data_IF_842158605492
#
_entry.id   IF_842158605492
#
_cell.length_a   1.000
_cell.length_b   1.000
_cell.length_c   1.000
_cell.angle_alpha   90.00
_cell.angle_beta   90.00
_cell.angle_gamma   90.00
#
_symmetry.space_group_name_H-M   'P 1'
#
loop_
_entity.id
_entity.type
_entity.pdbx_description
1 polymer ?
#
# COMPACT_ATOMS: atom_id res chain seq x y z
N UNK A 1 20.46 -16.95 16.63
CA UNK A 1 19.84 -16.31 15.16
C UNK A 1 20.98 -16.24 14.43
N UNK A 2 20.98 -16.78 13.27
CA UNK A 2 22.03 -17.10 12.44
C UNK A 2 22.00 -15.89 11.65
N UNK A 3 23.14 -14.81 11.82
CA UNK A 3 23.17 -13.67 10.48
C UNK A 3 22.98 -13.66 9.08
N UNK A 4 22.16 -13.63 8.28
CA UNK A 4 21.52 -13.98 7.12
C UNK A 4 22.24 -12.54 6.76
N UNK A 5 23.18 -12.54 5.84
CA UNK A 5 23.86 -11.67 5.27
C UNK A 5 23.74 -11.38 3.80
N UNK A 6 23.15 -10.80 3.25
CA UNK A 6 22.24 -10.04 2.16
C UNK A 6 23.39 -9.62 1.58
N UNK A 7 24.29 -10.06 0.33
CA UNK A 7 24.78 -9.11 -0.62
C UNK A 7 24.53 -8.86 -1.86
N UNK A 8 24.19 -7.95 -1.77
CA UNK A 8 23.71 -6.87 -3.18
C UNK A 8 24.21 -7.55 -4.46
N UNK A 9 24.04 -7.77 -5.66
CA UNK A 9 24.13 -8.41 -7.00
C UNK A 9 23.62 -8.38 -8.39
N UNK A 10 23.74 -7.99 -9.10
CA UNK A 10 23.27 -8.19 -10.37
C UNK A 10 23.06 -9.30 -11.01
N UNK A 11 21.87 -9.79 -11.54
CA UNK A 11 21.13 -11.28 -11.52
C UNK A 11 21.17 -11.24 -12.81
N UNK A 12 20.35 -11.75 -13.49
CA UNK A 12 20.63 -12.43 -15.06
C UNK A 12 19.89 -12.82 -15.71
N UNK A 13 18.56 -13.08 -16.21
CA UNK A 13 17.65 -13.65 -16.42
C UNK A 13 17.39 -13.71 -17.61
N UNK A 14 16.80 -14.47 -18.68
CA UNK A 14 16.29 -14.94 -19.79
C UNK A 14 14.64 -15.24 -19.97
N UNK A 15 14.04 -14.75 -20.69
CA UNK A 15 12.60 -14.93 -21.48
C UNK A 15 12.60 -15.10 -22.60
N UNK A 16 11.51 -15.93 -22.95
CA UNK A 16 11.41 -16.82 -24.17
C UNK A 16 9.63 -16.62 -24.85
N UNK A 17 9.41 -15.91 -25.76
CA UNK A 17 8.37 -15.69 -26.18
C UNK A 17 7.32 -16.68 -27.14
N UNK A 18 6.19 -17.01 -26.87
CA UNK A 18 5.53 -17.76 -27.99
C UNK A 18 4.99 -16.50 -29.53
N UNK A 19 5.06 -17.57 -30.07
CA UNK A 19 4.17 -16.68 -31.68
C UNK A 19 3.04 -16.13 -30.85
N UNK A 20 2.58 -14.52 -31.27
CA UNK A 20 1.82 -14.17 -31.50
C UNK A 20 0.37 -14.63 -32.15
N UNK A 21 -0.65 -15.70 -30.86
CA UNK A 21 -1.46 -15.90 -31.86
C UNK A 21 -3.36 -15.15 -31.68
N UNK A 22 -2.88 -13.64 -31.35
CA UNK A 22 -4.28 -12.86 -31.11
C UNK A 22 -4.10 -11.85 -32.84
N UNK A 23 -4.98 -12.62 -33.31
CA UNK A 23 -5.49 -12.14 -34.91
C UNK A 23 -5.57 -10.40 -34.94
N UNK A 24 -6.36 -9.88 -33.93
CA UNK A 24 -6.65 -8.28 -33.58
C UNK A 24 -5.43 -7.84 -33.17
N UNK A 25 -4.00 -8.41 -32.66
CA UNK A 25 -2.61 -7.52 -33.16
C UNK A 25 -2.07 -7.38 -33.86
N UNK A 26 -1.28 -6.29 -34.12
CA UNK A 26 -0.70 -5.82 -35.30
C UNK A 26 0.40 -6.71 -35.47
N UNK A 27 1.20 -7.10 -34.56
CA UNK A 27 1.79 -8.52 -34.52
C UNK A 27 1.35 -9.72 -34.48
N UNK A 28 0.04 -9.54 -34.95
CA UNK A 28 -0.01 -11.35 -35.05
C UNK A 28 0.42 -12.41 -36.06
N UNK A 29 0.97 -13.60 -35.93
CA UNK A 29 1.43 -14.18 -36.32
C UNK A 29 3.37 -14.08 -36.27
N UNK A 30 3.83 -12.93 -35.60
CA UNK A 30 4.79 -12.79 -35.33
C UNK A 30 5.78 -12.88 -33.73
N UNK A 31 6.74 -13.40 -33.86
CA UNK A 31 7.44 -13.82 -32.31
C UNK A 31 8.76 -12.78 -31.92
N UNK A 32 8.67 -12.08 -30.67
CA UNK A 32 9.65 -11.77 -30.40
C UNK A 32 10.96 -12.26 -30.08
N UNK A 33 12.14 -11.75 -30.19
CA UNK A 33 13.14 -12.60 -29.89
C UNK A 33 13.32 -13.08 -28.13
N UNK A 34 14.21 -14.41 -28.13
CA UNK A 34 14.02 -14.52 -26.83
C UNK A 34 15.13 -13.32 -26.19
N UNK A 35 14.54 -12.65 -24.83
CA UNK A 35 15.16 -11.44 -24.20
C UNK A 35 16.32 -12.20 -23.08
N UNK A 36 17.42 -11.94 -23.01
CA UNK A 36 18.01 -11.59 -21.96
C UNK A 36 18.29 -10.14 -20.85
N UNK A 37 17.88 -10.67 -20.23
CA UNK A 37 17.63 -8.83 -18.88
C UNK A 37 18.66 -9.26 -17.48
N UNK A 38 18.72 -8.04 -16.60
CA UNK A 38 19.24 -8.24 -15.69
C UNK A 38 18.03 -7.17 -14.24
N UNK A 39 18.27 -7.70 -13.65
CA UNK A 39 17.54 -7.15 -12.02
C UNK A 39 18.94 -7.24 -11.17
N UNK A 40 18.18 -6.30 -10.23
CA UNK A 40 19.15 -5.96 -8.84
C UNK A 40 18.65 -6.82 -7.50
N UNK A 41 19.36 -7.64 -7.25
CA UNK A 41 18.97 -9.11 -6.80
C UNK A 41 20.06 -9.32 -5.64
N UNK A 42 20.20 -10.52 -5.07
CA UNK A 42 21.71 -10.69 -3.80
C UNK A 42 22.49 -11.74 -4.16
N UNK A 43 23.23 -11.82 -4.03
CA UNK A 43 24.48 -13.32 -4.02
C UNK A 43 23.61 -14.41 -3.46
N UNK A 44 23.22 -15.51 -4.42
CA UNK A 44 22.37 -16.86 -4.34
C UNK A 44 23.30 -17.45 -3.03
N UNK A 45 23.86 -16.89 -1.79
CA UNK A 45 24.70 -17.35 -0.73
C UNK A 45 23.52 -18.33 -0.01
N UNK A 46 22.38 -18.06 0.23
CA UNK A 46 21.87 -18.27 1.61
C UNK A 46 19.95 -18.43 0.73
N UNK A 47 19.30 -19.74 1.21
CA UNK A 47 17.87 -19.94 0.94
C UNK A 47 17.17 -18.26 0.91
N UNK A 48 17.29 -17.51 1.81
CA UNK A 48 16.48 -16.33 1.92
C UNK A 48 16.61 -15.41 0.27
N UNK A 49 18.18 -15.49 0.34
CA UNK A 49 18.67 -14.52 -1.24
C UNK A 49 18.13 -15.27 -2.28
N UNK A 50 18.17 -16.74 -2.15
CA UNK A 50 17.27 -17.36 -3.28
C UNK A 50 15.97 -17.25 -3.71
N UNK A 51 15.72 -17.13 -2.13
CA UNK A 51 13.83 -17.06 -2.85
C UNK A 51 13.70 -15.79 -2.95
N UNK A 52 13.66 -14.22 -2.46
CA UNK A 52 14.36 -13.39 -2.54
C UNK A 52 14.03 -12.70 -4.38
N UNK A 53 15.41 -13.60 -5.00
CA UNK A 53 15.71 -13.40 -6.00
C UNK A 53 14.59 -14.14 -7.00
N UNK A 54 14.31 -15.33 -7.15
CA UNK A 54 13.30 -15.89 -7.37
C UNK A 54 12.10 -14.96 -7.79
N UNK A 55 11.73 -14.47 -6.56
CA UNK A 55 10.57 -13.50 -6.51
C UNK A 55 10.58 -12.02 -7.62
N UNK A 56 11.81 -11.40 -7.31
CA UNK A 56 12.11 -10.22 -7.99
C UNK A 56 11.96 -10.79 -9.71
N UNK A 57 12.65 -11.56 -9.74
CA UNK A 57 12.77 -12.67 -10.94
C UNK A 57 11.18 -12.75 -11.57
N UNK A 58 10.47 -13.19 -10.97
CA UNK A 58 9.25 -13.53 -11.29
C UNK A 58 7.93 -11.53 -11.80
N UNK A 59 8.63 -11.19 -10.68
CA UNK A 59 8.12 -9.81 -10.94
C UNK A 59 8.46 -8.85 -12.26
N UNK A 60 9.74 -9.53 -12.69
CA UNK A 60 10.54 -8.46 -13.92
C UNK A 60 9.70 -9.45 -14.85
N UNK A 61 9.61 -10.92 -15.03
CA UNK A 61 8.57 -11.40 -16.34
C UNK A 61 7.14 -11.37 -16.08
N UNK A 62 6.63 -10.46 -15.00
CA UNK A 62 5.47 -9.57 -15.01
C UNK A 62 5.23 -8.21 -15.72
N UNK A 63 6.56 -7.57 -15.32
CA UNK A 63 6.86 -6.69 -15.99
C UNK A 63 6.46 -6.78 -17.87
N UNK A 64 7.34 -7.51 -18.16
CA UNK A 64 7.42 -7.92 -19.60
C UNK A 64 6.16 -8.46 -20.26
N UNK A 65 5.01 -8.80 -19.45
CA UNK A 65 4.05 -8.78 -19.78
C UNK A 65 3.53 -7.77 -19.72
N UNK A 66 3.19 -7.41 -18.80
CA UNK A 66 2.53 -5.49 -18.07
C UNK A 66 2.85 -4.95 -20.10
N UNK A 67 4.11 -4.78 -20.25
CA UNK A 67 4.47 -4.04 -21.55
C UNK A 67 4.63 -4.71 -22.72
N UNK A 68 3.68 -5.86 -22.69
CA UNK A 68 3.46 -6.70 -24.32
C UNK A 68 3.59 -5.83 -25.27
N UNK A 69 2.96 -4.68 -25.46
CA UNK A 69 2.75 -4.45 -26.54
C UNK A 69 4.32 -3.88 -27.36
N UNK A 70 5.19 -3.15 -26.45
CA UNK A 70 6.65 -2.67 -26.70
C UNK A 70 7.78 -3.97 -26.39
N UNK A 71 7.64 -4.36 -27.54
CA UNK A 71 8.70 -5.30 -27.81
C UNK A 71 10.10 -4.77 -27.44
N UNK A 72 10.85 -3.60 -27.34
CA UNK A 72 11.76 -3.14 -26.89
C UNK A 72 11.84 -3.07 -25.18
N UNK A 73 11.32 -3.07 -24.63
CA UNK A 73 11.04 -3.06 -23.18
C UNK A 73 11.69 -4.03 -22.44
N UNK A 74 12.67 -3.72 -21.55
CA UNK A 74 14.19 -4.90 -20.90
C UNK A 74 13.74 -4.21 -19.40
N UNK A 75 12.96 -5.42 -18.60
CA UNK A 75 13.98 -4.86 -16.97
C UNK A 75 14.78 -4.65 -17.21
N UNK A 76 15.41 -3.43 -15.96
CA UNK A 76 16.59 -3.51 -15.51
C UNK A 76 16.40 -3.32 -13.50
N UNK A 77 18.30 -2.95 -13.66
CA UNK A 77 17.80 -3.06 -11.92
C UNK A 77 17.47 -2.31 -11.44
N UNK A 78 17.42 -1.29 -11.98
CA UNK A 78 16.46 -0.11 -11.86
C UNK A 78 14.77 -0.05 -11.02
N UNK A 79 14.47 -1.14 -12.00
CA UNK A 79 12.94 -1.14 -12.31
C UNK A 79 12.34 -2.66 -11.72
N UNK A 80 13.33 -3.09 -11.84
CA UNK A 80 13.21 -4.64 -10.93
C UNK A 80 14.52 -5.06 -10.00
N UNK A 81 13.88 -4.90 -8.71
CA UNK A 81 14.45 -4.93 -7.51
C UNK A 81 13.73 -5.04 -6.52
N UNK A 82 14.34 -5.35 -5.02
CA UNK A 82 13.38 -5.72 -4.37
C UNK A 82 12.58 -4.43 -3.69
N UNK A 83 12.93 -3.45 -4.09
CA UNK A 83 11.80 -2.27 -3.97
C UNK A 83 10.84 -1.94 -4.57
N UNK A 84 10.60 -2.25 -5.93
CA UNK A 84 10.24 -2.32 -7.07
C UNK A 84 8.84 -3.42 -6.81
N UNK A 85 9.30 -4.82 -6.30
CA UNK A 85 8.71 -5.61 -6.30
C UNK A 85 7.97 -5.51 -5.08
N UNK A 86 8.29 -5.11 -3.47
CA UNK A 86 7.40 -4.70 -2.63
C UNK A 86 6.26 -3.45 -2.73
N UNK A 87 6.83 -2.64 -3.49
CA UNK A 87 5.64 -1.63 -4.00
C UNK A 87 4.57 -2.40 -5.16
N UNK A 88 5.25 -3.39 -5.89
CA UNK A 88 4.10 -3.61 -6.79
C UNK A 88 3.46 -4.85 -5.85
N UNK A 89 3.51 -5.45 -5.15
CA UNK A 89 2.46 -6.88 -3.94
C UNK A 89 2.18 -5.59 -3.29
N UNK A 90 2.47 -4.22 -2.68
CA UNK A 90 1.16 -3.45 -2.14
C UNK A 90 0.05 -3.32 -2.66
N UNK A 91 0.80 -2.84 -3.81
CA UNK A 91 -0.46 -2.56 -4.76
C UNK A 91 -1.62 -3.85 -5.23
N UNK A 92 -0.81 -4.85 -5.67
CA UNK A 92 -1.69 -5.90 -5.61
C UNK A 92 -2.69 -6.73 -4.80
N UNK A 93 -2.21 -6.77 -3.55
CA UNK A 93 -2.53 -6.62 -2.19
C UNK A 93 -4.08 -6.15 -1.67
N UNK A 94 -4.52 -5.13 -3.10
CA UNK A 94 -5.84 -4.29 -3.08
C UNK A 94 -5.26 -3.12 -2.05
N UNK A 95 -4.60 -2.46 -2.51
CA UNK A 95 -4.06 -1.55 -1.94
C UNK A 95 -5.57 -0.36 -1.42
N UNK A 96 -5.63 -0.21 -0.42
CA UNK A 96 -6.81 0.69 0.57
C UNK A 96 -8.57 -0.04 0.33
N UNK A 97 -8.69 -0.92 -0.70
CA UNK A 97 -9.87 -1.79 -0.91
C UNK A 97 -9.58 -3.09 -0.08
N UNK A 98 -9.04 -3.39 0.88
CA UNK A 98 -9.24 -4.79 1.46
C UNK A 98 -8.34 -3.94 2.76
N UNK A 99 -8.19 -2.59 3.11
CA UNK A 99 -8.15 -2.33 4.00
C UNK A 99 -9.55 -1.24 4.93
N UNK A 100 -9.53 -0.59 3.91
CA UNK A 100 -10.93 0.38 4.01
C UNK A 100 -12.15 -0.40 3.74
N UNK A 101 -12.82 -1.32 4.00
CA UNK A 101 -13.88 -2.12 4.16
C UNK A 101 -15.27 -1.49 4.48
N UNK A 102 -16.00 -2.04 4.51
CA UNK A 102 -17.74 -1.35 5.50
C UNK A 102 -17.21 -2.11 6.85
N UNK A 103 -16.95 -3.61 7.06
CA UNK A 103 -16.34 -3.88 8.48
C UNK A 103 -15.38 -3.20 9.50
N UNK A 104 -14.00 -3.14 8.48
CA UNK A 104 -12.55 -2.63 9.09
C UNK A 104 -13.27 -1.07 9.16
N UNK A 105 -13.62 -0.49 8.39
CA UNK A 105 -14.22 1.30 9.15
C UNK A 105 -15.85 0.86 10.14
N UNK A 106 -16.49 -0.14 10.05
CA UNK A 106 -17.26 -0.24 11.60
C UNK A 106 -16.65 -0.14 12.86
N UNK A 107 -15.49 -1.26 12.59
CA UNK A 107 -14.91 -1.67 13.57
C UNK A 107 -14.27 -0.35 14.26
N UNK A 108 -12.81 -0.22 13.25
CA UNK A 108 -12.00 1.09 13.96
C UNK A 108 -13.04 2.23 14.27
N UNK A 109 -14.33 2.62 13.93
CA UNK A 109 -14.75 3.88 14.21
C UNK A 109 -15.77 2.77 15.58
N UNK A 110 -15.92 2.13 16.08
CA UNK A 110 -16.41 1.55 16.66
C UNK A 110 -15.38 1.91 18.40
N UNK A 111 -14.01 1.03 17.80
CA UNK A 111 -12.83 1.55 18.63
C UNK A 111 -12.70 3.26 19.03
N UNK A 112 -12.49 3.86 18.01
CA UNK A 112 -12.42 5.17 17.86
C UNK A 112 -13.06 5.84 19.03
N UNK A 113 -14.64 5.38 19.09
CA UNK A 113 -15.69 5.61 20.15
C UNK A 113 -15.26 5.67 21.23
N UNK A 114 -15.07 4.63 21.29
CA UNK A 114 -14.89 4.12 23.06
C UNK A 114 -13.46 4.38 23.53
N UNK A 115 -12.46 4.33 23.16
CA UNK A 115 -10.79 4.78 23.08
C UNK A 115 -10.85 6.79 23.08
N UNK A 116 -11.63 7.14 22.65
CA UNK A 116 -11.73 8.35 22.32
C UNK A 116 -11.97 9.47 23.73
N UNK A 117 -13.38 8.49 24.08
CA UNK A 117 -13.72 8.90 25.57
C UNK A 117 -13.08 8.85 26.50
N UNK A 118 -12.58 7.38 26.59
CA UNK A 118 -11.69 7.29 27.75
C UNK A 118 -10.34 7.93 27.75
N UNK A 119 -9.48 7.73 27.17
CA UNK A 119 -8.23 8.07 27.01
C UNK A 119 -7.78 9.28 26.25
N UNK A 120 -9.02 10.19 25.76
CA UNK A 120 -8.60 11.71 25.83
C UNK A 120 -10.08 12.50 25.96
N UNK A 121 -10.80 11.61 26.73
CA UNK A 121 -11.70 12.57 27.56
C UNK A 121 -12.95 13.01 26.93
N UNK A 122 -12.85 12.95 25.48
CA UNK A 122 -13.96 13.35 24.69
C UNK A 122 -15.56 13.26 25.21
N UNK A 123 -16.47 13.72 24.84
CA UNK A 123 -18.00 13.63 25.33
C UNK A 123 -18.31 12.54 24.46
N UNK A 124 -19.80 12.06 24.64
CA UNK A 124 -20.08 11.66 23.94
C UNK A 124 -20.63 12.12 22.72
N UNK A 125 -21.10 13.54 22.07
CA UNK A 125 -21.53 13.41 20.95
C UNK A 125 -20.32 13.85 20.04
N UNK A 126 -19.02 14.64 20.57
CA UNK A 126 -17.71 14.80 19.61
C UNK A 126 -17.05 13.60 19.33
N UNK A 127 -17.29 12.12 20.55
CA UNK A 127 -16.90 10.50 19.94
C UNK A 127 -17.96 10.43 19.10
N UNK A 128 -18.79 10.33 19.01
CA UNK A 128 -19.81 9.80 17.81
C UNK A 128 -19.95 10.46 16.10
N UNK A 129 -19.73 11.83 16.57
CA UNK A 129 -19.38 12.56 15.48
C UNK A 129 -17.57 12.07 14.26
N UNK A 130 -16.82 12.29 15.55
CA UNK A 130 -15.38 11.36 14.84
C UNK A 130 -15.69 9.64 14.07
N UNK A 131 -16.49 8.99 15.35
CA UNK A 131 -16.80 7.65 14.66
C UNK A 131 -17.48 7.66 13.74
N UNK A 132 -17.97 8.31 13.23
CA UNK A 132 -19.26 8.65 11.64
C UNK A 132 -18.39 8.99 11.15
N UNK A 133 -17.31 10.11 10.50
CA UNK A 133 -16.28 10.17 9.80
C UNK A 133 -15.75 8.88 9.36
N UNK A 134 -15.35 8.23 10.63
CA UNK A 134 -14.23 7.29 9.85
C UNK A 134 -15.20 6.21 9.16
N UNK A 135 -16.29 5.41 9.71
CA UNK A 135 -17.50 5.07 9.29
C UNK A 135 -17.87 4.98 7.91
N UNK A 136 -18.22 6.54 7.70
CA UNK A 136 -17.98 7.49 6.51
C UNK A 136 -17.11 7.16 5.47
N UNK A 137 -16.09 6.95 5.66
CA UNK A 137 -14.59 6.76 4.88
C UNK A 137 -13.67 8.47 4.72
N UNK A 138 -14.67 9.36 5.75
CA UNK A 138 -14.04 10.46 5.58
C UNK A 138 -14.66 11.23 5.02
N UNK A 139 -16.05 11.36 4.30
CA UNK A 139 -17.08 12.13 3.28
C UNK A 139 -16.92 13.27 3.95
N UNK A 140 -17.29 13.32 4.86
CA UNK A 140 -17.44 14.50 5.53
C UNK A 140 -15.90 15.62 5.78
N UNK A 141 -15.12 15.27 5.51
CA UNK A 141 -14.01 15.95 5.73
C UNK A 141 -13.30 16.27 4.12
N UNK A 142 -13.84 15.95 3.19
CA UNK A 142 -13.60 15.76 1.73
C UNK A 142 -14.09 17.57 1.62
N UNK A 143 -13.15 18.55 1.15
CA UNK A 143 -13.69 20.13 0.83
C UNK A 143 -13.33 20.53 1.76
N UNK A 144 -13.81 20.16 3.46
CA UNK A 144 -13.53 20.78 4.35
C UNK A 144 -12.23 20.52 5.16
N UNK A 145 -11.00 21.51 5.07
CA UNK A 145 -10.06 21.20 5.44
C UNK A 145 -9.84 21.12 7.04
N UNK A 146 -11.12 22.35 7.89
CA UNK A 146 -10.73 21.87 8.51
C UNK A 146 -11.34 20.67 9.89
N UNK A 147 -11.91 20.10 9.14
CA UNK A 147 -12.85 19.05 9.59
C UNK A 147 -11.36 18.04 9.58
N UNK A 148 -10.98 17.74 8.25
CA UNK A 148 -9.60 17.11 7.82
C UNK A 148 -8.83 17.27 9.18
N UNK A 149 -8.34 18.14 8.94
CA UNK A 149 -6.75 18.62 10.24
C UNK A 149 -7.29 18.26 11.87
N UNK A 150 -8.90 18.45 12.11
CA UNK A 150 -9.69 18.16 13.71
C UNK A 150 -9.20 16.57 14.01
N UNK A 151 -9.75 15.80 12.46
CA UNK A 151 -9.39 14.39 12.86
C UNK A 151 -8.76 13.60 12.54
N UNK A 152 -7.43 14.20 12.03
CA UNK A 152 -5.90 14.22 12.14
C UNK A 152 -5.64 14.11 13.25
N UNK A 153 -5.67 15.38 13.92
CA UNK A 153 -5.04 15.16 15.27
C UNK A 153 -5.54 14.67 16.18
N UNK A 154 -6.74 14.09 15.60
CA UNK A 154 -7.41 13.43 17.21
C UNK A 154 -7.17 11.89 16.70
N UNK A 155 -6.50 10.85 15.46
CA UNK A 155 -6.19 10.03 15.52
C UNK A 155 -4.93 10.04 15.89
N UNK A 156 -4.17 10.91 15.64
CA UNK A 156 -2.81 10.49 16.03
C UNK A 156 -2.66 10.97 17.61
N UNK A 157 -3.49 11.83 18.33
CA UNK A 157 -3.51 12.30 20.09
C UNK A 157 -4.09 10.93 20.61
N UNK A 158 -4.69 10.11 19.58
CA UNK A 158 -5.49 8.82 20.39
C UNK A 158 -4.77 7.78 20.25
N UNK A 159 -3.51 7.65 18.93
CA UNK A 159 -2.16 6.71 18.87
C UNK A 159 -1.39 7.40 20.10
N UNK A 160 -1.07 8.31 20.45
CA UNK A 160 0.28 8.96 21.51
C UNK A 160 -0.41 8.89 22.55
N UNK A 161 -1.99 8.76 23.08
CA UNK A 161 -2.49 8.45 24.36
C UNK A 161 -2.42 6.52 24.80
N UNK A 162 -2.52 6.24 23.59
CA UNK A 162 -2.01 4.75 23.85
C UNK A 162 -0.93 4.34 24.15
N UNK A 163 0.25 5.55 23.61
CA UNK A 163 1.76 4.48 23.69
C UNK A 163 1.77 4.69 25.20
N UNK A 164 1.28 6.11 25.38
CA UNK A 164 1.84 7.07 26.60
C UNK A 164 0.56 6.42 28.02
N UNK A 165 -0.10 5.00 27.54
CA UNK A 165 -1.35 4.34 28.74
C UNK A 165 -0.44 3.54 29.10
N UNK A 166 1.13 2.37 28.66
CA UNK A 166 1.69 1.50 29.05
C UNK A 166 0.75 0.37 28.92
N UNK A 167 -0.31 0.29 28.61
CA UNK A 167 -1.68 -0.64 28.88
C UNK A 167 -0.86 -1.67 27.30
N UNK A 168 -1.23 -2.84 27.93
CA UNK A 168 -0.68 -3.83 26.82
C UNK A 168 -2.32 -4.32 25.98
N UNK A 169 -2.95 -4.63 26.42
CA UNK A 169 -4.04 -4.43 26.09
C UNK A 169 -5.01 -3.80 25.38
N UNK A 170 -4.11 -2.64 25.83
CA UNK A 170 -4.84 -1.26 24.52
C UNK A 170 -3.76 -1.30 23.60
N UNK A 171 -2.59 -1.57 23.78
CA UNK A 171 -1.81 -1.50 22.46
C UNK A 171 -2.01 -2.86 21.64
N UNK A 172 -2.43 -4.01 22.08
CA UNK A 172 -2.89 -4.65 20.69
C UNK A 172 -3.98 -4.33 20.69
N UNK A 173 -5.09 -3.64 21.19
CA UNK A 173 -6.41 -3.34 20.65
C UNK A 173 -6.30 -2.54 19.64
N UNK A 174 -5.43 -1.30 19.45
CA UNK A 174 -5.19 0.02 18.58
C UNK A 174 -4.24 -0.93 17.77
N UNK A 175 -3.48 -1.89 17.32
CA UNK A 175 -2.59 -2.87 16.54
C UNK A 175 -3.72 -3.34 15.64
N UNK A 176 -5.06 -3.88 16.14
CA UNK A 176 -5.85 -4.85 15.16
C UNK A 176 -5.98 -3.47 13.84
N UNK A 177 -6.35 -2.17 14.73
CA UNK A 177 -6.99 -1.39 13.82
C UNK A 177 -5.80 -0.17 13.18
N UNK A 178 -4.83 -0.12 13.34
CA UNK A 178 -3.59 0.33 12.92
C UNK A 178 -3.20 0.42 11.88
N UNK A 179 -3.38 -0.41 10.56
CA UNK A 179 -3.23 -0.13 9.17
C UNK A 179 -4.83 0.98 8.50
N UNK A 180 -5.77 0.48 9.12
CA UNK A 180 -7.17 1.40 8.98
C UNK A 180 -6.82 2.85 9.62
N UNK A 181 -6.13 3.08 10.58
CA UNK A 181 -5.85 4.35 11.08
C UNK A 181 -4.60 5.16 9.96
N UNK A 182 -3.78 4.36 9.84
CA UNK A 182 -2.84 4.66 9.12
C UNK A 182 -3.41 5.13 7.79
N UNK A 183 -4.50 4.63 7.01
CA UNK A 183 -4.98 4.82 5.78
C UNK A 183 -5.66 5.75 5.86
N UNK A 184 -6.36 6.31 6.88
CA UNK A 184 -7.48 7.25 7.12
C UNK A 184 -6.59 8.26 7.23
N UNK A 185 -5.67 8.52 8.01
CA UNK A 185 -4.05 9.88 7.78
C UNK A 185 -3.87 10.09 6.13
N UNK A 186 -3.66 9.15 5.75
CA UNK A 186 -3.55 9.39 3.95
C UNK A 186 -4.58 9.86 3.08
N UNK A 187 -6.32 9.39 3.79
CA UNK A 187 -7.46 10.22 3.02
C UNK A 187 -7.20 11.80 3.59
N UNK A 188 -7.31 11.71 4.74
CA UNK A 188 -7.41 13.04 5.52
C UNK A 188 -6.97 14.03 4.54
N UNK A 189 -5.56 13.57 4.79
CA UNK A 189 -4.63 14.65 3.97
C UNK A 189 -4.76 15.02 2.41
N UNK A 190 -5.36 13.81 1.91
CA UNK A 190 -5.77 13.97 0.60
C UNK A 190 -7.03 15.12 0.59
N UNK A 191 -8.04 15.17 1.46
CA UNK A 191 -9.06 15.84 1.89
C UNK A 191 -8.85 17.05 1.84
N UNK A 192 -7.36 17.57 2.92
CA UNK A 192 -7.37 18.45 3.13
C UNK A 192 -6.59 19.34 1.82
N UNK A 193 -5.85 18.77 0.78
CA UNK A 193 -5.22 19.34 -0.26
C UNK A 193 -6.14 19.44 -1.49
N UNK A 194 -7.93 18.69 -1.27
CA UNK A 194 -8.94 19.25 -1.92
C UNK A 194 -9.03 20.96 -2.37
N UNK A 195 -8.43 21.27 -2.76
CA UNK A 195 -8.99 22.90 -3.45
C UNK A 195 -10.04 22.97 -4.23
N UNK A 196 -11.24 22.91 -3.50
CA UNK A 196 -12.35 23.32 -4.26
C UNK A 196 -12.00 24.40 -5.46
N UNK A 197 -12.27 24.16 -6.67
CA UNK A 197 -12.07 24.85 -7.61
C UNK A 197 -13.57 26.10 -7.59
N UNK A 198 -13.38 26.80 -6.53
CA UNK A 198 -14.43 27.63 -6.70
C UNK A 198 -15.14 28.27 -8.22
N UNK A 199 -14.65 28.15 -9.22
CA UNK A 199 -14.66 28.68 -10.49
C UNK A 199 -15.51 28.15 -11.51
N UNK A 200 -16.80 27.06 -11.48
CA UNK A 200 -17.88 26.40 -12.01
C UNK A 200 -19.05 27.04 -11.40
N UNK A 201 -19.55 27.72 -11.42
CA UNK A 201 -20.87 28.47 -10.82
C UNK A 201 -21.08 29.69 -11.45
#
# INVERSE_FOLDING_TARGET
MSNVNLIPQVQKASSYFHKVSAKNSPRYGQKRENLEWQYAGFEPSCPEAKAINAAIEAFGRKLLLENGDNWDFQPTPENCNLEALVQSLDAERGGWSRVLTKVTLDAAGSYYFSASIRLLGKDQAAATAGSRIIREKCKAAAGNPAVADAMMNNIEALVAAVADSEDSEEMEQLAEHAPVFEKLLELLAECRNVTVDAAAL
#
